data_IF_883089948745
#
_entry.id   IF_883089948745
#
_cell.length_a   1.000
_cell.length_b   1.000
_cell.length_c   1.000
_cell.angle_alpha   90.00
_cell.angle_beta   90.00
_cell.angle_gamma   90.00
#
_symmetry.space_group_name_H-M   'P 1'
#
loop_
_entity.id
_entity.type
_entity.pdbx_description
1 polymer ?
#
# COMPACT_ATOMS: atom_id res chain seq x y z
N UNK A 1 -27.39 -11.49 17.79
CA UNK A 1 -27.30 -12.72 17.23
C UNK A 1 -27.38 -12.96 15.45
N UNK A 2 -28.44 -12.98 15.07
CA UNK A 2 -28.43 -13.65 13.85
C UNK A 2 -27.57 -12.76 12.78
N UNK A 3 -26.51 -11.82 12.83
CA UNK A 3 -25.57 -11.37 12.12
C UNK A 3 -24.20 -12.16 12.75
N UNK A 4 -23.68 -12.40 10.54
CA UNK A 4 -22.57 -13.44 10.95
C UNK A 4 -21.45 -12.95 12.00
N UNK A 5 -21.20 -11.85 11.80
CA UNK A 5 -19.86 -11.29 12.68
C UNK A 5 -20.28 -11.64 14.56
N UNK A 6 -21.19 -10.98 14.60
CA UNK A 6 -21.60 -11.75 15.76
C UNK A 6 -21.72 -12.88 16.38
N UNK A 7 -22.08 -14.20 15.42
CA UNK A 7 -22.10 -15.73 15.53
C UNK A 7 -20.76 -15.79 15.33
N UNK A 8 -20.06 -15.47 14.89
CA UNK A 8 -18.19 -15.71 14.78
C UNK A 8 -17.68 -15.08 15.85
N UNK A 9 -18.18 -14.19 16.51
CA UNK A 9 -17.83 -13.64 17.64
C UNK A 9 -17.86 -14.40 19.10
N UNK A 10 -19.00 -15.43 18.95
CA UNK A 10 -19.48 -16.36 19.90
C UNK A 10 -18.51 -17.52 19.87
N UNK A 11 -18.20 -18.17 18.20
CA UNK A 11 -17.66 -19.20 18.36
C UNK A 11 -16.05 -18.79 19.05
N UNK A 12 -15.73 -17.83 18.43
CA UNK A 12 -14.15 -17.31 19.33
C UNK A 12 -14.04 -17.28 20.50
N UNK A 13 -14.96 -16.82 21.46
CA UNK A 13 -15.11 -16.96 23.04
C UNK A 13 -15.58 -18.47 23.22
N UNK A 14 -16.09 -19.54 22.62
CA UNK A 14 -16.73 -20.72 22.95
C UNK A 14 -14.96 -21.21 22.41
N UNK A 15 -14.49 -20.95 21.65
CA UNK A 15 -13.31 -21.72 21.43
C UNK A 15 -11.99 -21.13 22.41
N UNK A 16 -12.20 -19.89 23.12
CA UNK A 16 -11.44 -19.23 23.76
C UNK A 16 -9.89 -18.68 23.32
N UNK A 17 -10.18 -18.32 21.72
CA UNK A 17 -9.41 -17.64 20.83
C UNK A 17 -9.20 -16.44 20.57
N UNK A 18 -9.55 -15.41 21.77
CA UNK A 18 -9.14 -14.20 22.15
C UNK A 18 -7.74 -13.49 21.50
N UNK A 19 -6.66 -14.58 21.93
CA UNK A 19 -5.36 -14.14 21.76
C UNK A 19 -4.85 -14.17 20.77
N UNK A 20 -5.01 -15.33 19.87
CA UNK A 20 -5.21 -15.29 18.26
C UNK A 20 -5.79 -14.29 17.48
N UNK A 21 -7.10 -14.03 17.98
CA UNK A 21 -8.10 -12.99 17.45
C UNK A 21 -7.33 -11.38 17.21
N UNK A 22 -6.43 -11.44 18.45
CA UNK A 22 -6.01 -10.06 19.04
C UNK A 22 -4.73 -10.07 18.00
N UNK A 23 -3.79 -11.40 18.16
CA UNK A 23 -2.47 -11.65 17.19
C UNK A 23 -2.79 -10.83 15.39
N UNK A 24 -3.85 -11.78 14.92
CA UNK A 24 -4.37 -11.35 13.85
C UNK A 24 -4.75 -10.10 13.39
N UNK A 25 -5.57 -9.58 14.76
CA UNK A 25 -5.70 -8.01 14.44
C UNK A 25 -5.01 -7.13 13.81
N UNK A 26 -4.17 -7.26 15.14
CA UNK A 26 -2.26 -6.70 14.89
C UNK A 26 -2.22 -6.53 14.39
N UNK A 27 -1.26 -7.62 13.34
CA UNK A 27 -0.87 -7.58 11.94
C UNK A 27 -2.05 -7.24 10.66
N UNK A 28 -3.27 -7.63 10.68
CA UNK A 28 -4.22 -7.26 10.32
C UNK A 28 -4.03 -5.41 9.74
N UNK A 29 -4.19 -4.96 10.80
CA UNK A 29 -4.05 -3.62 11.39
C UNK A 29 -2.55 -3.02 10.65
N UNK A 30 -1.33 -3.59 10.92
CA UNK A 30 -0.14 -2.64 10.71
C UNK A 30 0.12 -3.16 8.89
N UNK A 31 -0.50 -4.36 8.28
CA UNK A 31 -1.13 -4.71 6.41
C UNK A 31 -1.26 -3.27 5.97
N UNK A 32 -2.78 -2.70 6.59
CA UNK A 32 -3.37 -1.67 6.63
C UNK A 32 -2.74 -0.38 6.15
N UNK A 33 -1.98 0.04 7.71
CA UNK A 33 -1.15 1.46 7.55
C UNK A 33 -0.04 0.81 6.57
N UNK A 34 0.82 -0.23 6.09
CA UNK A 34 1.90 -0.13 5.60
C UNK A 34 1.25 -0.47 3.90
N UNK A 35 0.35 -0.70 3.88
CA UNK A 35 -0.50 -0.71 2.62
C UNK A 35 -0.93 0.87 2.32
N UNK A 36 -1.12 1.39 2.79
CA UNK A 36 -1.92 2.86 3.10
C UNK A 36 -0.80 4.03 2.57
N UNK A 37 0.93 3.95 3.10
CA UNK A 37 1.62 4.25 3.11
C UNK A 37 2.14 3.51 1.64
N UNK A 38 2.53 2.82 1.35
CA UNK A 38 2.92 2.59 0.13
C UNK A 38 2.04 2.88 -1.33
N UNK A 39 0.56 3.03 -0.84
CA UNK A 39 0.09 3.67 -1.95
C UNK A 39 -0.19 5.41 -2.36
N UNK A 40 0.31 5.77 -1.02
CA UNK A 40 0.58 7.06 -0.99
C UNK A 40 1.98 7.55 -2.04
N UNK A 41 2.70 6.68 -1.79
CA UNK A 41 4.42 6.78 -1.99
C UNK A 41 4.27 6.32 -3.42
N UNK A 42 3.63 5.24 -3.81
CA UNK A 42 3.47 4.56 -5.26
C UNK A 42 2.59 5.69 -6.32
N UNK A 43 2.20 6.49 -6.32
CA UNK A 43 1.98 7.50 -7.38
C UNK A 43 2.48 7.79 -8.93
N UNK A 44 2.40 7.04 -9.43
CA UNK A 44 3.08 6.88 -10.71
C UNK A 44 4.84 6.51 -10.78
N UNK A 45 4.78 5.44 -10.73
CA UNK A 45 6.27 4.98 -10.64
C UNK A 45 6.98 5.19 -12.44
N UNK A 46 6.18 4.54 -13.58
CA UNK A 46 6.73 4.71 -14.71
C UNK A 46 7.09 5.61 -15.35
N UNK A 47 6.88 7.18 -14.94
CA UNK A 47 7.01 8.13 -15.42
C UNK A 47 8.87 8.57 -14.59
N UNK A 48 9.03 7.91 -13.74
CA UNK A 48 9.99 8.36 -12.44
C UNK A 48 11.08 7.60 -13.38
N UNK A 49 10.96 6.39 -13.40
CA UNK A 49 12.50 5.62 -13.95
C UNK A 49 12.84 6.69 -15.11
N UNK A 50 12.32 6.61 -16.03
CA UNK A 50 12.74 7.59 -16.98
C UNK A 50 12.75 8.78 -16.53
N UNK A 51 12.16 9.40 -15.88
CA UNK A 51 12.84 10.82 -15.47
C UNK A 51 14.30 10.35 -14.71
N UNK A 52 14.97 9.51 -13.89
CA UNK A 52 15.69 9.10 -12.81
C UNK A 52 16.79 9.07 -14.21
N UNK A 53 16.32 8.02 -15.17
CA UNK A 53 18.05 7.54 -16.27
C UNK A 53 18.30 9.19 -16.89
N UNK A 54 17.24 9.67 -17.34
CA UNK A 54 17.81 11.61 -17.98
C UNK A 54 18.58 11.81 -17.11
N UNK A 55 17.81 12.17 -15.68
CA UNK A 55 18.58 12.82 -14.52
C UNK A 55 20.46 12.02 -14.53
N UNK A 56 20.20 10.98 -14.61
CA UNK A 56 21.91 10.46 -14.10
C UNK A 56 22.63 10.56 -15.63
N UNK A 57 22.05 10.87 -16.55
CA UNK A 57 22.83 10.78 -17.93
C UNK A 57 23.31 12.27 -17.93
N UNK A 58 22.55 13.37 -17.50
CA UNK A 58 22.67 14.54 -17.86
C UNK A 58 23.72 14.86 -17.01
N UNK A 59 23.48 14.19 -15.68
CA UNK A 59 24.15 14.52 -14.41
C UNK A 59 25.99 13.86 -14.31
N UNK A 60 26.19 12.79 -15.10
CA UNK A 60 27.40 12.15 -15.63
C UNK A 60 28.11 12.50 -16.39
N UNK A 61 27.56 13.21 -18.03
CA UNK A 61 27.98 14.19 -19.01
C UNK A 61 28.55 15.45 -18.32
N UNK A 62 27.72 16.18 -17.18
CA UNK A 62 28.56 16.89 -16.91
C UNK A 62 29.29 17.64 -15.50
N UNK A 63 29.64 16.19 -14.50
CA UNK A 63 30.32 15.99 -14.13
C UNK A 63 31.87 15.64 -15.08
N UNK A 64 31.63 14.79 -15.79
CA UNK A 64 32.99 14.39 -16.89
C UNK A 64 33.17 15.63 -17.75
N UNK A 65 32.83 16.28 -17.99
CA UNK A 65 33.39 17.47 -18.37
C UNK A 65 34.25 18.37 -17.30
N UNK A 66 34.33 17.96 -16.31
CA UNK A 66 35.03 18.52 -14.93
C UNK A 66 35.42 20.27 -15.33
N UNK A 67 33.93 20.57 -14.88
CA UNK A 67 33.87 22.21 -15.46
C UNK A 67 34.52 23.59 -14.09
N UNK A 68 35.03 24.38 -14.68
CA UNK A 68 35.62 25.34 -13.85
C UNK A 68 34.78 26.36 -13.79
N UNK A 69 34.46 26.88 -12.85
CA UNK A 69 33.88 28.34 -12.74
C UNK A 69 35.06 29.36 -13.58
N UNK A 70 35.11 30.32 -13.92
CA UNK A 70 36.12 30.85 -15.15
C UNK A 70 36.95 30.57 -15.84
N UNK A 71 36.83 29.32 -16.47
CA UNK A 71 37.98 28.40 -17.00
C UNK A 71 37.79 28.76 -18.43
N UNK A 72 36.51 28.89 -18.79
CA UNK A 72 36.11 29.43 -20.29
C UNK A 72 36.01 30.42 -20.54
N UNK A 73 36.49 31.74 -19.89
CA UNK A 73 37.25 33.27 -20.34
C UNK A 73 39.02 32.98 -20.65
N UNK A 74 39.38 32.07 -19.76
CA UNK A 74 40.65 31.85 -19.74
C UNK A 74 41.32 30.99 -21.62
N UNK A 75 40.21 29.98 -21.30
CA UNK A 75 40.52 28.83 -22.76
C UNK A 75 40.59 29.81 -23.64
N UNK A 76 39.04 30.35 -23.85
CA UNK A 76 39.04 31.20 -25.07
C UNK A 76 39.82 32.24 -25.79
N UNK A 77 40.41 32.90 -24.70
CA UNK A 77 41.29 34.01 -24.93
C UNK A 77 42.70 33.48 -25.14
N UNK A 78 43.20 32.06 -24.42
CA UNK A 78 44.20 31.52 -25.15
C UNK A 78 43.72 30.58 -26.44
N UNK A 79 42.82 30.20 -26.52
CA UNK A 79 42.55 29.56 -27.77
C UNK A 79 42.48 30.96 -29.12
N UNK A 80 41.55 31.94 -28.88
CA UNK A 80 41.91 33.04 -29.72
C UNK A 80 43.38 33.27 -29.97
N UNK A 81 44.39 33.32 -29.36
CA UNK A 81 45.70 33.58 -29.02
C UNK A 81 46.49 32.47 -30.32
N UNK A 82 46.38 31.27 -29.69
CA UNK A 82 47.04 30.42 -30.75
C UNK A 82 46.56 29.98 -32.08
N UNK A 83 45.05 29.89 -32.12
CA UNK A 83 44.76 30.01 -33.16
C UNK A 83 44.81 30.96 -34.56
N UNK A 84 45.33 32.64 -33.68
CA UNK A 84 45.76 33.34 -34.44
C UNK A 84 47.17 33.18 -35.03
N UNK A 85 48.01 32.57 -34.14
CA UNK A 85 49.06 31.91 -34.54
C UNK A 85 49.32 31.03 -35.35
N UNK A 86 48.46 30.16 -35.24
CA UNK A 86 48.15 28.87 -36.77
C UNK A 86 48.31 29.80 -37.59
N UNK A 87 46.76 30.73 -38.08
CA UNK A 87 46.60 31.30 -38.97
C UNK A 87 47.58 32.50 -39.45
N UNK A 88 48.70 32.62 -38.88
CA UNK A 88 49.99 33.34 -39.57
C UNK A 88 50.84 32.59 -39.62
N UNK A 89 51.34 31.46 -39.55
CA UNK A 89 51.93 30.56 -39.96
C UNK A 89 51.54 30.23 -40.88
N UNK A 90 49.85 29.81 -41.22
CA UNK A 90 49.98 29.52 -42.23
C UNK A 90 49.70 29.92 -43.46
N UNK A 91 49.56 31.51 -43.61
CA UNK A 91 49.60 32.63 -44.41
C UNK A 91 51.20 32.90 -44.37
N UNK A 92 51.96 32.29 -43.90
CA UNK A 92 53.46 33.15 -43.83
C UNK A 92 54.44 31.61 -44.63
N UNK A 93 54.00 30.41 -44.66
CA UNK A 93 54.29 29.66 -45.57
C UNK A 93 53.72 29.20 -46.74
N UNK A 94 52.18 29.74 -46.74
CA UNK A 94 51.38 29.74 -48.38
C UNK A 94 52.30 30.76 -48.98
N UNK A 95 52.84 32.18 -48.53
CA UNK A 95 53.47 33.10 -49.60
C UNK A 95 54.92 32.61 -49.64
N UNK A 96 55.92 31.84 -48.62
CA UNK A 96 56.80 31.69 -48.92
C UNK A 96 57.25 30.51 -50.15
N UNK A 97 56.35 29.39 -49.83
CA UNK A 97 55.64 28.45 -51.14
C UNK A 97 55.31 29.02 -52.09
N UNK A 98 54.43 30.08 -52.29
CA UNK A 98 54.53 30.26 -53.49
C UNK A 98 55.54 31.38 -54.14
N UNK A 99 56.56 31.91 -53.44
CA UNK A 99 57.53 32.99 -53.66
C UNK A 99 58.83 31.77 -54.13
N UNK A 100 59.28 31.06 -53.39
CA UNK A 100 60.45 30.07 -53.25
C UNK A 100 60.82 28.39 -53.42
N UNK A 101 59.69 27.77 -52.76
CA UNK A 101 59.62 26.17 -52.54
C UNK A 101 58.99 25.97 -53.67
N UNK A 102 58.52 25.66 -54.35
CA UNK A 102 57.76 24.95 -55.58
C UNK A 102 58.54 25.39 -57.10
N UNK A 103 58.77 23.96 -57.80
CA UNK A 103 58.96 24.23 -59.09
C UNK A 103 58.52 25.10 -59.91
N UNK A 104 57.80 25.24 -60.12
CA UNK A 104 56.66 27.14 -60.17
C UNK A 104 56.84 27.95 -59.98
N UNK A 105 57.51 28.32 -58.82
CA UNK A 105 57.51 29.22 -58.05
C UNK A 105 57.64 30.58 -58.49
N UNK A 106 57.34 32.29 -58.04
CA UNK A 106 57.14 33.48 -58.89
C UNK A 106 59.42 33.26 -59.10
N UNK A 107 59.90 33.20 -57.82
CA UNK A 107 61.19 33.24 -57.91
C UNK A 107 62.46 32.08 -59.42
N UNK A 108 61.58 30.82 -59.35
CA UNK A 108 62.15 30.13 -60.56
C UNK A 108 61.98 30.65 -61.88
N UNK A 109 60.49 31.15 -61.76
CA UNK A 109 60.17 31.84 -63.32
C UNK A 109 60.42 33.28 -63.71
N UNK A 110 60.91 34.17 -62.42
CA UNK A 110 61.89 35.24 -62.64
C UNK A 110 63.33 34.88 -62.97
N UNK A 111 64.00 33.58 -62.47
CA UNK A 111 65.39 32.61 -62.67
C UNK A 111 65.12 32.64 -64.41
N UNK A 112 64.43 32.44 -64.46
CA UNK A 112 64.22 31.92 -66.16
C UNK A 112 64.34 32.91 -67.36
N UNK A 113 63.26 33.74 -66.36
CA UNK A 113 63.37 35.51 -67.54
C UNK A 113 64.75 36.32 -67.41
N UNK A 114 65.77 36.03 -65.77
CA UNK A 114 67.13 36.64 -66.28
C UNK A 114 67.68 35.93 -67.06
N UNK A 115 67.34 34.90 -66.78
CA UNK A 115 68.36 33.79 -68.38
C UNK A 115 68.12 34.76 -69.91
N UNK A 116 66.76 35.07 -70.40
CA UNK A 116 66.68 35.38 -71.33
C UNK A 116 67.10 37.22 -71.42
N UNK A 117 66.81 37.57 -70.08
CA UNK A 117 67.33 39.04 -70.27
C UNK A 117 69.30 38.95 -70.38
N UNK A 118 69.91 37.96 -70.03
CA UNK A 118 71.43 38.21 -69.96
C UNK A 118 71.68 37.44 -71.39
N UNK A 119 70.80 36.78 -72.12
CA UNK A 119 71.26 36.73 -73.75
C UNK A 119 70.91 37.67 -74.49
N UNK A 120 69.77 38.26 -73.94
CA UNK A 120 69.60 39.82 -74.78
C UNK A 120 70.19 41.05 -75.08
N UNK A 121 70.74 41.39 -73.31
CA UNK A 121 72.13 42.25 -73.12
C UNK A 121 73.45 41.53 -74.26
N UNK A 122 73.33 40.42 -74.48
CA UNK A 122 74.59 39.77 -75.25
C UNK A 122 74.85 40.39 -76.58
N UNK A 123 73.11 40.77 -77.06
CA UNK A 123 72.88 41.47 -78.66
C UNK A 123 72.63 42.45 -78.35
N UNK A 124 72.14 43.28 -77.78
CA UNK A 124 72.03 45.08 -77.49
C UNK A 124 72.21 45.41 -75.59
N UNK A 125 73.72 46.07 -75.74
CA UNK A 125 73.82 46.40 -74.54
C UNK A 125 73.20 47.60 -73.98
N UNK A 126 72.20 48.18 -74.20
CA UNK A 126 71.70 49.54 -73.56
C UNK A 126 70.38 48.43 -72.58
N UNK A 127 70.12 46.88 -72.71
CA UNK A 127 69.53 46.51 -71.84
C UNK A 127 70.06 46.01 -70.81
N UNK A 128 71.39 45.90 -70.66
CA UNK A 128 71.83 46.31 -69.43
C UNK A 128 71.13 46.60 -67.87
N UNK A 129 70.68 48.14 -68.23
CA UNK A 129 70.02 48.72 -66.80
C UNK A 129 68.64 47.95 -66.62
N UNK A 130 67.97 47.38 -67.85
CA UNK A 130 67.14 46.26 -67.16
C UNK A 130 67.04 44.95 -66.62
N UNK A 131 68.26 44.30 -67.01
CA UNK A 131 68.88 43.20 -66.67
C UNK A 131 69.20 42.97 -65.09
N UNK A 132 69.80 45.01 -64.70
CA UNK A 132 70.46 45.09 -63.23
C UNK A 132 69.00 44.83 -62.34
N UNK A 133 68.40 45.47 -63.11
CA UNK A 133 66.95 46.06 -62.30
C UNK A 133 66.16 44.76 -62.27
N UNK A 134 66.08 44.18 -62.85
CA UNK A 134 65.30 42.71 -62.55
C UNK A 134 65.84 41.51 -61.73
N UNK A 135 67.26 41.96 -61.62
CA UNK A 135 68.45 41.25 -60.62
C UNK A 135 68.21 41.60 -59.02
N UNK A 136 68.04 43.04 -59.24
CA UNK A 136 67.71 43.57 -58.07
C UNK A 136 66.25 43.22 -57.37
N UNK A 137 65.13 43.46 -58.29
CA UNK A 137 63.66 42.84 -58.00
C UNK A 137 63.76 41.43 -57.42
N UNK A 138 64.41 40.66 -58.06
CA UNK A 138 64.84 39.00 -57.88
C UNK A 138 65.44 38.57 -55.96
N UNK A 139 66.50 39.24 -56.28
CA UNK A 139 66.91 39.99 -54.46
C UNK A 139 65.88 40.26 -53.88
N UNK A 140 64.89 41.21 -53.82
CA UNK A 140 64.20 41.74 -52.88
C UNK A 140 63.02 40.45 -52.86
N UNK A 141 62.41 39.94 -53.32
CA UNK A 141 61.44 38.89 -53.24
C UNK A 141 62.46 37.98 -52.88
N UNK A 142 63.21 37.61 -52.61
CA UNK A 142 64.46 36.33 -52.37
C UNK A 142 64.40 36.77 -50.78
N UNK A 143 64.34 37.50 -50.68
CA UNK A 143 64.75 37.97 -49.32
C UNK A 143 63.10 38.43 -48.46
N UNK A 144 61.75 38.32 -48.91
CA UNK A 144 60.85 38.39 -48.54
C UNK A 144 60.18 36.89 -48.29
N UNK A 145 60.53 36.36 -49.15
CA UNK A 145 60.39 34.45 -49.15
C UNK A 145 60.81 34.14 -47.85
N UNK A 146 62.68 34.80 -47.85
CA UNK A 146 63.26 34.18 -46.42
C UNK A 146 62.76 34.59 -45.12
N UNK A 147 62.43 36.00 -44.91
CA UNK A 147 61.93 36.75 -43.81
C UNK A 147 60.69 35.94 -43.54
N UNK A 148 59.91 35.63 -44.36
CA UNK A 148 58.74 34.75 -44.16
C UNK A 148 58.67 33.76 -43.97
N UNK A 149 59.35 32.80 -44.14
CA UNK A 149 59.75 31.54 -44.10
C UNK A 149 60.48 31.38 -42.01
N UNK A 150 61.63 32.72 -42.37
CA UNK A 150 62.25 32.62 -40.64
C UNK A 150 61.18 33.22 -39.75
N UNK A 151 60.03 33.79 -40.54
CA UNK A 151 58.90 34.36 -39.25
C UNK A 151 58.15 33.11 -38.86
N UNK A 152 57.33 32.48 -39.71
CA UNK A 152 56.87 30.98 -39.57
C UNK A 152 57.36 30.53 -38.46
N UNK A 153 59.08 29.96 -38.77
CA UNK A 153 59.46 29.14 -37.86
C UNK A 153 59.76 29.66 -36.76
N UNK A 154 59.55 30.86 -36.41
CA UNK A 154 59.48 31.79 -35.16
C UNK A 154 58.29 31.66 -34.31
N UNK A 155 57.31 31.44 -34.73
CA UNK A 155 56.16 31.24 -34.20
C UNK A 155 56.07 29.79 -33.89
N UNK A 156 56.31 29.65 -32.32
CA UNK A 156 56.52 28.33 -31.91
C UNK A 156 54.69 28.07 -31.56
N UNK A 157 54.15 27.00 -32.15
CA UNK A 157 53.13 26.51 -31.85
C UNK A 157 52.55 25.20 -32.12
N UNK A 158 52.43 24.56 -30.63
CA UNK A 158 52.27 23.01 -30.74
C UNK A 158 50.48 22.51 -30.75
N UNK A 159 50.71 21.91 -31.88
CA UNK A 159 49.73 21.34 -32.54
C UNK A 159 48.62 20.72 -31.81
N UNK A 160 49.27 19.93 -30.56
CA UNK A 160 48.43 19.05 -29.77
C UNK A 160 47.69 20.19 -28.47
N UNK A 161 48.47 21.04 -28.59
CA UNK A 161 47.92 22.16 -27.44
C UNK A 161 46.82 22.40 -28.41
N UNK A 162 46.94 23.25 -29.48
CA UNK A 162 45.28 23.78 -29.98
C UNK A 162 44.70 22.75 -30.02
N UNK A 163 44.53 21.99 -30.17
CA UNK A 163 43.67 20.35 -30.43
C UNK A 163 43.13 20.30 -29.49
N UNK A 164 43.99 20.39 -28.08
CA UNK A 164 43.18 20.23 -26.62
C UNK A 164 42.30 21.18 -26.57
N UNK A 165 43.06 22.72 -26.91
CA UNK A 165 41.99 24.12 -26.78
C UNK A 165 41.12 23.65 -27.56
N UNK A 166 41.02 23.34 -28.68
CA UNK A 166 39.69 23.42 -29.58
C UNK A 166 38.73 22.55 -29.69
N UNK A 167 38.85 21.14 -28.73
CA UNK A 167 38.14 20.17 -28.01
C UNK A 167 37.80 20.84 -27.05
N UNK A 168 37.84 21.62 -25.96
CA UNK A 168 37.90 22.40 -24.73
C UNK A 168 36.56 23.25 -25.03
N UNK A 169 36.66 24.12 -26.10
CA UNK A 169 36.02 25.22 -26.53
C UNK A 169 34.60 24.54 -27.02
N UNK A 170 34.92 23.52 -27.90
CA UNK A 170 33.66 22.37 -28.54
C UNK A 170 32.55 22.25 -27.39
N UNK A 171 33.34 21.40 -26.19
CA UNK A 171 32.57 20.54 -25.41
C UNK A 171 32.08 22.16 -24.38
N UNK A 172 32.28 23.07 -24.30
CA UNK A 172 31.76 24.15 -23.63
C UNK A 172 30.49 24.41 -24.19
N UNK A 173 30.35 25.06 -25.45
CA UNK A 173 29.63 24.93 -26.56
C UNK A 173 28.54 24.37 -26.44
N UNK A 174 29.05 23.02 -26.30
CA UNK A 174 27.68 21.72 -26.31
C UNK A 174 27.04 21.29 -25.39
N UNK A 175 27.66 21.52 -24.35
CA UNK A 175 26.95 21.69 -22.70
C UNK A 175 26.73 22.66 -22.62
N UNK A 176 26.39 24.15 -23.04
CA UNK A 176 25.72 25.44 -22.84
C UNK A 176 24.59 25.76 -23.62
N UNK A 177 24.60 24.65 -25.13
CA UNK A 177 23.38 24.44 -26.04
C UNK A 177 22.47 23.65 -24.94
N UNK A 178 22.98 22.44 -24.42
CA UNK A 178 21.97 21.54 -23.68
C UNK A 178 21.61 21.60 -22.31
N UNK A 179 22.26 22.61 -21.46
CA UNK A 179 22.02 22.97 -20.18
C UNK A 179 22.25 24.33 -19.54
N UNK A 180 22.09 24.87 -20.74
CA UNK A 180 22.16 26.81 -20.05
C UNK A 180 23.11 27.39 -20.77
N UNK A 181 22.96 29.08 -20.99
CA UNK A 181 23.36 29.45 -21.61
C UNK A 181 25.01 30.39 -21.02
N UNK A 182 25.38 29.35 -20.18
CA UNK A 182 26.76 29.69 -19.36
C UNK A 182 27.33 28.73 -18.35
N UNK A 183 28.60 28.35 -18.19
CA UNK A 183 28.90 27.37 -17.13
C UNK A 183 28.68 27.81 -15.78
N UNK A 184 28.21 28.72 -15.76
CA UNK A 184 27.51 28.92 -14.34
C UNK A 184 26.36 28.04 -14.56
N UNK A 185 25.55 28.43 -15.40
CA UNK A 185 24.07 27.88 -15.34
C UNK A 185 24.03 26.52 -15.80
N UNK A 186 25.34 25.64 -16.09
CA UNK A 186 25.28 24.69 -16.87
C UNK A 186 25.92 23.59 -15.42
N UNK A 187 26.52 24.09 -14.31
CA UNK A 187 26.83 23.73 -13.20
C UNK A 187 25.16 23.78 -11.90
N UNK A 188 24.82 24.79 -12.38
CA UNK A 188 23.91 25.19 -11.57
C UNK A 188 22.66 23.94 -11.47
N UNK A 189 22.45 23.51 -12.96
CA UNK A 189 21.55 22.81 -13.54
C UNK A 189 22.18 21.55 -12.71
N UNK A 190 23.53 21.07 -13.17
CA UNK A 190 23.68 19.77 -12.38
C UNK A 190 23.84 19.15 -11.11
N UNK A 191 23.38 20.26 -10.43
CA UNK A 191 23.17 20.47 -8.67
C UNK A 191 22.03 20.31 -8.83
N UNK A 192 21.21 21.18 -9.39
CA UNK A 192 19.34 20.84 -9.25
C UNK A 192 19.28 19.53 -9.65
N UNK A 193 19.41 19.05 -10.82
CA UNK A 193 18.96 17.63 -11.69
C UNK A 193 20.04 16.55 -10.65
N UNK A 194 21.15 16.75 -9.66
CA UNK A 194 21.64 15.82 -8.29
C UNK A 194 21.00 15.64 -7.41
N UNK A 195 20.36 16.99 -7.25
CA UNK A 195 19.54 16.95 -5.42
C UNK A 195 17.94 16.57 -5.60
N UNK A 196 17.08 16.62 -7.34
CA UNK A 196 16.43 15.82 -7.85
C UNK A 196 16.11 14.33 -7.57
N UNK A 197 17.33 13.85 -8.13
CA UNK A 197 17.94 12.86 -7.96
C UNK A 197 17.91 11.98 -6.53
N UNK A 198 18.35 12.64 -5.80
CA UNK A 198 18.36 11.64 -4.59
C UNK A 198 16.99 12.06 -3.89
N UNK A 199 16.14 13.11 -4.16
CA UNK A 199 14.94 12.70 -3.45
C UNK A 199 13.77 11.43 -4.21
N UNK A 200 14.46 11.38 -5.90
CA UNK A 200 13.73 10.21 -6.03
C UNK A 200 14.20 8.98 -5.80
N UNK A 201 15.14 8.97 -5.92
CA UNK A 201 16.44 7.22 -5.19
C UNK A 201 16.18 7.50 -3.81
N UNK A 202 15.70 7.84 -2.92
CA UNK A 202 15.20 7.88 -1.35
C UNK A 202 14.01 7.31 -1.26
N UNK A 203 12.94 8.44 -2.20
CA UNK A 203 11.42 7.53 -2.51
C UNK A 203 11.71 5.85 -3.04
N UNK A 204 12.26 5.37 -4.11
CA UNK A 204 12.43 3.97 -4.45
C UNK A 204 12.82 3.12 -3.39
N UNK A 205 14.31 3.77 -2.74
CA UNK A 205 14.69 2.85 -1.91
C UNK A 205 13.52 2.62 -0.57
N UNK A 206 12.56 3.49 -0.12
CA UNK A 206 11.25 3.42 0.89
C UNK A 206 10.31 3.01 0.56
N UNK A 207 10.17 2.72 -1.16
CA UNK A 207 9.04 1.93 -1.83
C UNK A 207 9.35 0.71 -1.04
N UNK A 208 10.75 0.19 -1.46
CA UNK A 208 11.55 -1.06 -1.69
C UNK A 208 11.34 -2.13 0.03
N UNK A 209 11.50 -0.97 0.65
CA UNK A 209 11.51 -1.14 2.08
C UNK A 209 10.04 -1.71 2.42
N UNK A 210 8.79 -0.69 1.93
CA UNK A 210 7.47 -1.41 2.03
C UNK A 210 7.10 -2.36 1.71
N UNK A 211 7.42 -2.61 0.62
CA UNK A 211 7.19 -3.74 -0.29
C UNK A 211 7.84 -5.48 0.54
N UNK A 212 8.94 -5.44 1.08
CA UNK A 212 9.39 -6.41 1.67
C UNK A 212 8.45 -6.27 3.65
N UNK A 213 8.27 -5.59 4.02
CA UNK A 213 7.63 -5.53 5.27
C UNK A 213 6.19 -5.62 4.91
N UNK A 214 5.63 -5.29 3.74
CA UNK A 214 4.15 -5.99 3.84
C UNK A 214 4.22 -7.32 3.25
N UNK A 215 5.61 -7.91 2.70
CA UNK A 215 5.41 -9.33 2.16
C UNK A 215 5.86 -9.89 3.43
N UNK A 216 6.53 -9.54 4.24
CA UNK A 216 6.46 -10.22 5.69
C UNK A 216 5.43 -10.45 6.64
N UNK A 217 5.01 -8.53 7.07
CA UNK A 217 3.59 -8.62 7.51
C UNK A 217 2.15 -9.81 6.95
N UNK A 218 2.30 -9.87 5.55
CA UNK A 218 1.18 -10.88 4.95
C UNK A 218 1.24 -12.12 5.42
N UNK A 219 2.50 -12.86 5.55
CA UNK A 219 3.12 -14.05 6.05
C UNK A 219 3.17 -14.02 7.11
N UNK A 220 3.29 -13.46 8.05
CA UNK A 220 2.78 -13.35 9.92
C UNK A 220 1.29 -13.66 9.50
N UNK A 221 0.58 -12.27 10.04
CA UNK A 221 -0.59 -12.34 9.47
C UNK A 221 -1.17 -13.78 9.03
N UNK A 222 -0.88 -14.59 7.83
CA UNK A 222 -1.10 -15.80 6.98
C UNK A 222 -1.31 -16.56 8.07
N UNK A 223 -0.07 -16.89 8.78
CA UNK A 223 0.05 -17.97 9.72
C UNK A 223 -0.99 -17.92 10.56
N UNK A 224 -0.93 -16.09 11.49
CA UNK A 224 -1.70 -15.96 12.69
C UNK A 224 -3.03 -16.70 12.38
N UNK A 225 -3.42 -16.34 10.84
CA UNK A 225 -5.18 -16.36 10.55
C UNK A 225 -5.46 -18.07 10.31
N UNK A 226 -4.35 -19.20 10.41
CA UNK A 226 -4.49 -20.29 9.75
C UNK A 226 -4.55 -21.29 11.29
N UNK A 227 -3.58 -20.56 12.26
CA UNK A 227 -3.91 -20.62 13.85
C UNK A 227 -5.16 -20.39 14.17
N UNK A 228 -5.95 -19.47 14.26
CA UNK A 228 -7.05 -18.90 14.07
C UNK A 228 -8.58 -19.67 13.59
N UNK A 229 -7.94 -20.32 12.46
CA UNK A 229 -8.96 -20.84 11.67
C UNK A 229 -9.07 -22.73 12.25
N UNK A 230 -7.77 -23.10 12.59
CA UNK A 230 -7.67 -24.42 13.26
C UNK A 230 -8.18 -24.70 14.50
N UNK A 231 -8.33 -23.65 15.16
CA UNK A 231 -9.33 -23.00 16.48
C UNK A 231 -10.40 -23.30 16.67
N UNK A 232 -11.37 -22.24 15.20
CA UNK A 232 -12.52 -22.15 15.22
C UNK A 232 -12.95 -23.76 14.48
N UNK A 233 -12.21 -24.29 13.76
CA UNK A 233 -12.52 -25.73 13.29
C UNK A 233 -12.84 -26.80 13.89
N UNK A 234 -11.84 -26.62 15.00
CA UNK A 234 -12.35 -27.69 15.99
C UNK A 234 -13.36 -27.44 17.39
N UNK A 235 -13.58 -25.62 17.19
CA UNK A 235 -14.42 -25.54 18.37
C UNK A 235 -15.99 -25.05 17.51
N UNK A 236 -16.25 -24.98 16.32
CA UNK A 236 -17.72 -25.27 15.66
C UNK A 236 -18.34 -26.54 15.95
N UNK A 237 -17.58 -27.90 15.86
CA UNK A 237 -18.50 -29.40 15.93
C UNK A 237 -18.96 -29.34 17.50
N UNK A 238 -17.55 -28.94 18.45
CA UNK A 238 -18.15 -29.02 19.76
C UNK A 238 -19.00 -28.34 20.21
N UNK A 239 -19.24 -26.87 19.86
CA UNK A 239 -20.27 -26.09 19.95
C UNK A 239 -21.51 -26.43 19.58
N UNK A 240 -21.71 -27.11 18.12
CA UNK A 240 -22.59 -27.61 17.62
C UNK A 240 -23.70 -28.69 18.52
N UNK A 241 -22.30 -29.71 19.01
CA UNK A 241 -23.16 -30.96 19.84
C UNK A 241 -23.68 -30.29 21.27
N UNK A 242 -22.88 -29.24 22.05
CA UNK A 242 -23.42 -28.59 23.19
C UNK A 242 -24.97 -28.42 22.75
N UNK A 243 -24.76 -27.74 21.96
CA UNK A 243 -26.17 -27.08 21.11
C UNK A 243 -26.95 -27.52 20.91
N UNK A 244 -26.79 -28.82 20.20
CA UNK A 244 -27.75 -30.04 19.86
C UNK A 244 -28.62 -30.76 21.16
N UNK A 245 -27.33 -31.02 22.16
CA UNK A 245 -27.66 -31.54 23.69
C UNK A 245 -28.81 -30.30 24.11
N UNK A 246 -28.76 -29.30 23.98
CA UNK A 246 -29.72 -28.29 24.85
C UNK A 246 -30.83 -28.70 24.38
N UNK A 247 -31.41 -28.31 22.91
CA UNK A 247 -32.05 -28.22 22.12
C UNK A 247 -33.01 -29.97 22.28
N UNK A 248 -32.09 -30.93 22.80
CA UNK A 248 -32.56 -32.42 22.73
C UNK A 248 -33.96 -32.05 24.08
N UNK A 249 -32.88 -31.34 25.01
CA UNK A 249 -34.18 -30.99 26.63
C UNK A 249 -35.15 -30.58 26.13
N UNK A 250 -34.91 -29.35 25.55
CA UNK A 250 -36.02 -28.28 24.71
C UNK A 250 -37.45 -29.12 23.93
N UNK A 251 -37.16 -30.00 23.56
CA UNK A 251 -38.06 -30.80 23.05
C UNK A 251 -37.97 -31.10 21.64
N UNK A 252 -36.40 -30.47 20.91
CA UNK A 252 -36.16 -30.65 19.85
C UNK A 252 -35.30 -32.03 19.83
N UNK A 253 -35.95 -33.36 19.52
CA UNK A 253 -35.11 -34.20 19.89
C UNK A 253 -34.47 -34.87 18.75
N UNK A 254 -34.98 -34.55 17.75
CA UNK A 254 -34.42 -34.57 15.89
C UNK A 254 -34.06 -33.87 15.49
N UNK A 255 -33.64 -32.80 16.12
CA UNK A 255 -33.53 -31.47 15.49
C UNK A 255 -32.08 -31.45 14.60
N UNK A 256 -31.60 -30.99 14.03
CA UNK A 256 -29.75 -30.88 13.31
C UNK A 256 -29.41 -29.32 13.32
N UNK A 257 -28.46 -29.24 14.15
CA UNK A 257 -27.89 -27.77 13.91
C UNK A 257 -26.30 -28.11 13.91
N UNK A 258 -25.63 -26.98 13.44
CA UNK A 258 -24.47 -27.11 12.41
C UNK A 258 -23.85 -25.58 12.63
N UNK A 259 -22.80 -25.07 13.37
CA UNK A 259 -22.05 -23.99 13.12
C UNK A 259 -20.86 -24.14 11.63
N UNK A 260 -21.17 -23.40 10.79
CA UNK A 260 -20.58 -23.92 9.59
C UNK A 260 -19.83 -22.53 9.60
N UNK A 261 -18.44 -23.19 9.34
CA UNK A 261 -17.57 -22.43 8.90
C UNK A 261 -17.02 -22.25 7.61
N UNK A 262 -16.92 -21.10 7.15
CA UNK A 262 -16.55 -20.86 5.72
C UNK A 262 -15.45 -19.96 5.51
N UNK A 263 -14.22 -20.27 4.76
CA UNK A 263 -13.73 -19.62 4.64
C UNK A 263 -13.85 -18.24 3.43
N UNK A 264 -13.13 -17.17 3.63
CA UNK A 264 -13.58 -15.91 2.78
C UNK A 264 -12.20 -15.95 2.04
N UNK A 265 -12.83 -15.53 0.46
CA UNK A 265 -11.94 -15.08 -0.12
C UNK A 265 -10.85 -14.17 -0.09
N UNK A 266 -11.25 -12.66 0.68
CA UNK A 266 -10.58 -11.89 1.08
C UNK A 266 -10.37 -11.76 2.67
N UNK A 267 -9.01 -11.49 3.63
CA UNK A 267 -8.85 -10.86 4.43
C UNK A 267 -10.14 -9.74 5.10
N UNK A 268 -10.27 -10.21 6.10
CA UNK A 268 -11.51 -9.32 7.02
C UNK A 268 -11.08 -9.27 8.58
N UNK A 269 -10.94 -8.19 9.49
CA UNK A 269 -10.27 -7.75 10.63
C UNK A 269 -10.92 -9.05 11.54
N UNK A 270 -11.50 -9.64 11.05
CA UNK A 270 -11.90 -10.95 12.21
C UNK A 270 -11.30 -12.46 11.75
N UNK A 271 -10.40 -12.50 10.75
CA UNK A 271 -9.73 -13.25 10.24
C UNK A 271 -10.18 -13.86 8.54
N UNK A 272 -9.70 -14.76 8.24
CA UNK A 272 -10.14 -15.71 7.04
C UNK A 272 -11.72 -16.53 6.73
N UNK A 273 -12.17 -16.18 7.89
CA UNK A 273 -13.39 -17.28 8.26
C UNK A 273 -14.67 -16.41 8.44
N UNK A 274 -15.72 -16.83 8.04
CA UNK A 274 -17.13 -16.55 8.28
C UNK A 274 -17.75 -17.91 8.75
N UNK A 275 -18.88 -17.71 10.18
CA UNK A 275 -19.41 -18.85 10.91
C UNK A 275 -20.92 -18.31 10.09
N UNK A 276 -21.52 -19.36 9.69
CA UNK A 276 -23.31 -19.33 9.81
C UNK A 276 -23.57 -20.20 10.59
N UNK A 277 -24.76 -20.07 11.91
CA UNK A 277 -25.56 -21.02 12.37
C UNK A 277 -26.32 -21.15 11.74
N UNK A 278 -26.57 -22.81 11.65
CA UNK A 278 -28.17 -23.50 10.91
C UNK A 278 -28.59 -24.20 11.70
N UNK A 279 -29.70 -24.60 11.33
CA UNK A 279 -30.73 -25.20 12.06
C UNK A 279 -31.88 -25.57 11.39
N UNK A 280 -32.29 -27.01 11.61
CA UNK A 280 -32.95 -27.70 11.11
C UNK A 280 -34.08 -28.28 12.05
N UNK A 281 -35.61 -27.47 12.47
CA UNK A 281 -36.24 -28.52 13.32
C UNK A 281 -36.48 -29.75 13.35
N UNK A 282 -36.69 -30.34 11.95
CA UNK A 282 -37.22 -31.59 11.69
C UNK A 282 -36.49 -32.73 10.61
N UNK A 283 -36.68 -33.83 11.39
CA UNK A 283 -35.79 -35.15 10.33
C UNK A 283 -36.25 -34.83 9.09
N UNK A 284 -35.14 -34.59 7.96
CA UNK A 284 -35.63 -34.49 6.51
C UNK A 284 -35.90 -32.98 5.98
N UNK A 285 -35.92 -31.89 6.84
CA UNK A 285 -35.66 -30.53 6.87
C UNK A 285 -34.49 -30.24 6.23
N UNK A 286 -34.00 -29.44 5.43
CA UNK A 286 -32.33 -28.81 4.82
C UNK A 286 -32.47 -27.83 6.15
N UNK A 287 -30.78 -27.98 6.36
CA UNK A 287 -30.66 -27.00 7.50
C UNK A 287 -30.39 -25.41 6.94
N UNK A 288 -31.11 -24.71 7.97
CA UNK A 288 -31.44 -23.14 7.29
C UNK A 288 -30.63 -21.94 8.20
N UNK A 289 -30.23 -21.43 7.52
CA UNK A 289 -29.73 -20.21 8.69
C UNK A 289 -31.20 -19.33 9.50
N UNK A 290 -30.64 -19.01 11.29
CA UNK A 290 -31.24 -18.97 11.87
C UNK A 290 -32.25 -17.67 11.63
N UNK A 291 -32.15 -16.99 10.80
CA UNK A 291 -33.07 -15.52 10.17
C UNK A 291 -34.04 -16.28 9.57
N UNK A 292 -34.17 -17.52 8.84
CA UNK A 292 -34.83 -18.21 8.00
C UNK A 292 -35.73 -19.23 8.48
N UNK A 293 -36.09 -19.10 10.24
CA UNK A 293 -36.59 -19.98 10.75
C UNK A 293 -38.10 -19.27 10.82
N UNK A 294 -39.24 -19.60 10.59
CA UNK A 294 -40.36 -18.77 10.80
C UNK A 294 -41.29 -18.87 11.72
N UNK A 295 -40.88 -19.86 12.74
CA UNK A 295 -41.59 -19.98 13.93
C UNK A 295 -41.38 -19.11 15.43
N UNK A 296 -41.59 -18.34 15.67
CA UNK A 296 -41.61 -17.33 16.84
C UNK A 296 -40.70 -17.76 17.99
N UNK A 297 -41.87 -19.03 18.14
CA UNK A 297 -41.65 -19.76 19.88
C UNK A 297 -40.84 -21.04 19.36
N UNK A 298 -40.08 -21.31 18.25
CA UNK A 298 -39.01 -21.95 18.08
C UNK A 298 -37.97 -21.35 18.19
N UNK A 299 -37.63 -19.96 17.33
CA UNK A 299 -36.23 -19.33 17.73
C UNK A 299 -36.17 -19.20 19.08
N UNK A 300 -37.01 -18.40 19.84
CA UNK A 300 -36.93 -18.22 21.37
C UNK A 300 -36.31 -19.52 21.87
N UNK A 301 -36.90 -20.79 21.45
CA UNK A 301 -36.62 -22.04 22.05
C UNK A 301 -34.64 -22.21 21.89
N UNK A 302 -34.77 -22.03 20.66
CA UNK A 302 -32.94 -21.90 19.84
C UNK A 302 -32.21 -20.94 20.32
N UNK A 303 -32.73 -20.18 20.75
CA UNK A 303 -31.81 -18.65 21.05
C UNK A 303 -31.61 -19.38 22.81
N UNK A 304 -33.01 -19.55 23.28
CA UNK A 304 -32.52 -20.42 24.55
C UNK A 304 -31.06 -21.69 25.05
N UNK A 305 -31.43 -22.13 23.55
CA UNK A 305 -30.12 -23.65 23.84
C UNK A 305 -28.90 -22.93 23.45
N UNK A 306 -28.87 -21.97 22.48
CA UNK A 306 -27.48 -21.58 22.31
C UNK A 306 -26.74 -20.62 23.42
N UNK A 307 -28.20 -19.95 24.05
CA UNK A 307 -27.62 -18.87 25.32
C UNK A 307 -26.94 -19.33 26.82
N UNK A 308 -27.79 -21.17 26.81
CA UNK A 308 -27.46 -21.94 27.83
C UNK A 308 -26.21 -22.56 27.46
N UNK A 309 -25.78 -23.05 26.42
CA UNK A 309 -24.56 -23.90 25.70
C UNK A 309 -23.24 -22.71 26.14
N UNK A 310 -23.48 -21.78 25.82
CA UNK A 310 -22.51 -20.69 25.99
C UNK A 310 -22.93 -19.91 27.13
N UNK A 311 -23.79 -19.81 27.99
CA UNK A 311 -24.25 -19.37 29.60
C UNK A 311 -22.50 -18.32 30.00
N UNK A 312 -21.22 -19.58 30.14
CA UNK A 312 -20.31 -18.88 30.65
C UNK A 312 -19.10 -17.94 29.50
N UNK A 313 -19.68 -17.63 28.70
CA UNK A 313 -18.60 -17.16 27.63
C UNK A 313 -19.81 -16.08 27.07
N UNK A 314 -20.85 -15.64 27.22
CA UNK A 314 -21.71 -14.43 26.91
C UNK A 314 -22.13 -13.06 27.75
N UNK A 315 -21.07 -11.99 26.99
CA UNK A 315 -21.28 -10.94 27.34
C UNK A 315 -22.15 -10.23 27.81
N UNK A 316 -24.12 -10.40 27.46
CA UNK A 316 -24.81 -9.97 27.59
C UNK A 316 -25.46 -10.37 29.07
N UNK A 317 -25.73 -9.27 30.10
CA UNK A 317 -25.70 -9.00 31.16
C UNK A 317 -27.45 -9.31 31.26
N UNK A 318 -28.39 -9.17 30.42
CA UNK A 318 -29.90 -8.83 30.24
C UNK A 318 -30.42 -10.26 29.17
N UNK A 319 -31.19 -10.85 28.88
CA UNK A 319 -31.74 -11.68 28.11
C UNK A 319 -33.59 -11.87 28.55
N UNK A 320 -33.91 -11.49 27.69
CA UNK A 320 -35.18 -11.26 27.16
C UNK A 320 -35.91 -12.68 26.70
N UNK A 321 -36.44 -13.32 26.93
CA UNK A 321 -37.08 -14.64 26.09
C UNK A 321 -38.81 -13.90 25.71
N UNK A 322 -38.96 -13.64 24.91
CA UNK A 322 -40.72 -13.95 24.64
C UNK A 322 -40.85 -14.94 23.49
N UNK A 323 -42.34 -15.40 24.08
CA UNK A 323 -42.89 -16.84 23.30
C UNK A 323 -42.41 -17.92 23.88
N UNK A 324 -41.45 -18.09 24.52
CA UNK A 324 -40.64 -19.18 24.73
C UNK A 324 -41.67 -20.42 25.26
N UNK A 325 -43.04 -20.66 25.63
CA UNK A 325 -43.98 -21.32 26.00
C UNK A 325 -44.80 -21.57 24.86
N UNK A 326 -44.57 -21.44 23.98
CA UNK A 326 -45.96 -21.36 22.54
C UNK A 326 -45.62 -22.85 21.95
N UNK A 327 -46.58 -23.89 21.78
CA UNK A 327 -46.81 -24.98 21.07
C UNK A 327 -45.75 -25.90 22.83
N UNK A 328 -45.98 -25.78 23.62
CA UNK A 328 -45.02 -26.25 24.72
C UNK A 328 -46.05 -26.69 25.81
N UNK A 329 -45.64 -27.89 26.22
CA UNK A 329 -46.96 -28.15 27.58
C UNK A 329 -45.97 -29.62 28.16
N UNK A 330 -46.10 -29.62 29.39
CA UNK A 330 -45.35 -30.61 30.01
C UNK A 330 -44.22 -30.96 30.34
N UNK A 331 -43.09 -32.13 30.40
CA UNK A 331 -42.26 -31.83 30.44
C UNK A 331 -41.27 -30.98 29.84
N UNK A 332 -41.60 -30.89 28.68
CA UNK A 332 -40.60 -29.59 27.97
C UNK A 332 -40.41 -27.93 28.49
N UNK A 333 -42.21 -27.65 29.12
CA UNK A 333 -42.21 -26.54 30.06
C UNK A 333 -41.74 -26.66 31.33
N UNK A 334 -41.04 -27.75 31.69
CA UNK A 334 -40.43 -27.78 32.78
C UNK A 334 -39.00 -27.88 32.34
N UNK A 335 -38.29 -28.26 31.55
CA UNK A 335 -37.02 -28.17 30.74
C UNK A 335 -36.66 -26.63 30.96
N UNK A 336 -37.82 -26.29 29.91
CA UNK A 336 -37.45 -24.57 29.70
C UNK A 336 -37.26 -24.19 31.10
N UNK A 337 -38.11 -23.82 32.09
CA UNK A 337 -37.77 -22.64 33.53
C UNK A 337 -36.24 -23.37 33.74
N UNK A 338 -35.97 -24.79 34.27
CA UNK A 338 -34.66 -25.35 34.59
C UNK A 338 -33.63 -24.52 33.50
N UNK A 339 -33.63 -24.35 32.12
CA UNK A 339 -32.71 -23.56 31.86
C UNK A 339 -32.74 -22.15 32.15
N UNK A 340 -33.79 -21.37 32.05
CA UNK A 340 -33.84 -20.30 32.08
C UNK A 340 -33.44 -19.99 33.89
N UNK A 341 -33.86 -21.11 34.89
CA UNK A 341 -33.14 -20.69 36.20
C UNK A 341 -32.05 -20.42 36.20
N UNK A 342 -31.13 -22.29 35.20
CA UNK A 342 -29.79 -22.22 35.45
C UNK A 342 -28.90 -20.62 34.40
N UNK A 343 -29.37 -20.38 33.81
CA UNK A 343 -29.18 -19.28 32.69
C UNK A 343 -29.45 -18.06 33.93
N UNK A 344 -30.32 -18.28 35.05
CA UNK A 344 -30.77 -16.96 35.82
C UNK A 344 -29.54 -16.82 36.68
N UNK A 345 -28.63 -17.86 36.92
CA UNK A 345 -27.47 -17.59 37.94
C UNK A 345 -26.02 -16.33 37.30
N UNK A 346 -26.16 -16.51 36.44
CA UNK A 346 -24.93 -15.60 35.65
C UNK A 346 -25.32 -14.67 34.41
N UNK A 347 -26.66 -14.41 34.43
CA UNK A 347 -27.19 -13.84 33.98
C UNK A 347 -28.88 -13.14 34.34
N UNK A 348 -29.49 -11.90 34.45
CA UNK A 348 -30.42 -11.45 34.52
C UNK A 348 -31.68 -12.40 33.05
N UNK A 349 -32.20 -12.64 33.40
CA UNK A 349 -33.48 -13.73 32.43
C UNK A 349 -34.86 -13.26 32.61
N UNK A 350 -35.58 -12.35 31.63
CA UNK A 350 -36.81 -11.82 32.21
C UNK A 350 -37.57 -12.77 31.45
N UNK A 351 -38.65 -13.52 31.63
CA UNK A 351 -39.42 -14.23 30.34
C UNK A 351 -40.81 -13.65 30.59
N UNK A 352 -41.77 -13.47 29.84
CA UNK A 352 -43.31 -13.38 30.12
C UNK A 352 -43.72 -14.53 29.67
N UNK A 353 -44.56 -15.35 30.28
CA UNK A 353 -45.25 -16.95 30.50
C UNK A 353 -46.49 -17.21 31.14
N UNK A 354 -47.46 -17.84 30.07
CA UNK A 354 -48.05 -18.23 31.03
C UNK A 354 -48.09 -19.71 31.63
N UNK A 355 -47.30 -20.70 31.52
CA UNK A 355 -47.17 -21.85 31.53
C UNK A 355 -46.78 -21.80 33.53
N UNK A 356 -47.12 -22.72 34.12
CA UNK A 356 -46.90 -22.27 35.83
C UNK A 356 -45.70 -22.82 35.75
N UNK A 357 -45.35 -24.15 35.31
CA UNK A 357 -43.61 -24.85 34.96
C UNK A 357 -42.57 -23.92 35.42
N UNK A 358 -43.04 -22.71 34.33
CA UNK A 358 -42.01 -21.83 33.96
C UNK A 358 -41.97 -20.39 35.07
N UNK A 359 -43.03 -20.49 35.23
CA UNK A 359 -42.83 -19.39 36.42
C UNK A 359 -43.14 -19.25 38.23
N UNK A 360 -42.84 -20.79 37.95
CA UNK A 360 -42.49 -21.33 39.51
C UNK A 360 -40.91 -21.49 39.42
N UNK A 361 -40.32 -21.49 38.41
CA UNK A 361 -38.33 -21.54 38.88
C UNK A 361 -38.25 -20.18 38.70
N UNK A 362 -38.75 -19.37 38.67
CA UNK A 362 -38.29 -18.01 38.74
C UNK A 362 -38.05 -17.70 40.05
N UNK A 363 -36.91 -16.69 39.74
CA UNK A 363 -36.36 -16.13 41.47
C UNK A 363 -37.10 -14.63 41.73
N UNK A 364 -37.96 -14.14 41.16
CA UNK A 364 -38.95 -13.44 41.25
C UNK A 364 -39.92 -13.13 40.40
N UNK A 365 -41.24 -13.20 40.68
CA UNK A 365 -42.64 -13.78 40.20
C UNK A 365 -43.16 -12.21 40.32
N UNK A 366 -43.74 -11.66 38.65
CA UNK A 366 -44.66 -10.65 38.82
C UNK A 366 -46.06 -10.70 38.16
N UNK A 367 -46.67 -10.15 38.51
CA UNK A 367 -48.46 -10.98 38.12
C UNK A 367 -48.87 -9.50 37.14
N UNK A 368 -48.82 -10.07 36.01
CA UNK A 368 -49.73 -8.68 35.34
C UNK A 368 -51.11 -8.32 35.41
N UNK A 369 -52.02 -7.59 35.65
CA UNK A 369 -53.55 -7.27 36.01
C UNK A 369 -54.09 -6.20 35.42
N UNK A 370 -55.00 -6.22 34.46
CA UNK A 370 -55.43 -5.33 33.84
C UNK A 370 -56.79 -4.82 34.84
N UNK A 371 -56.67 -3.89 35.30
CA UNK A 371 -57.88 -2.70 36.04
C UNK A 371 -58.49 -1.44 35.24
N UNK A 372 -59.53 -1.54 34.85
CA UNK A 372 -60.66 -0.85 34.50
C UNK A 372 -60.75 0.95 35.55
N UNK A 373 -60.38 2.04 35.28
CA UNK A 373 -60.51 3.24 35.88
C UNK A 373 -60.94 4.65 34.84
N UNK A 374 -62.05 5.19 35.16
CA UNK A 374 -62.50 5.90 34.97
C UNK A 374 -63.01 5.69 33.19
N UNK A 375 -63.13 4.21 32.94
CA UNK A 375 -63.65 4.25 31.15
C UNK A 375 -62.19 3.70 30.40
N UNK A 376 -61.19 3.39 30.92
CA UNK A 376 -59.55 3.14 30.56
C UNK A 376 -59.34 2.16 31.36
N UNK A 377 -58.94 1.09 30.51
CA UNK A 377 -58.21 -0.02 30.72
C UNK A 377 -56.86 -0.03 31.28
N UNK A 378 -56.48 -0.21 32.31
CA UNK A 378 -54.64 0.50 32.75
C UNK A 378 -54.04 -1.21 33.02
N UNK A 379 -52.84 -1.25 32.39
CA UNK A 379 -52.03 -2.80 32.89
C UNK A 379 -51.03 -2.56 34.52
N UNK A 380 -51.64 -3.06 35.25
CA UNK A 380 -51.00 -2.80 36.70
C UNK A 380 -49.47 -4.12 36.88
N UNK A 381 -48.19 -4.12 37.11
CA UNK A 381 -47.66 -4.74 37.64
C UNK A 381 -47.21 -5.16 38.97
N UNK A 382 -47.33 -6.13 39.40
CA UNK A 382 -47.37 -6.23 41.02
C UNK A 382 -46.17 -7.68 41.25
N UNK A 383 -45.28 -7.80 42.65
CA UNK A 383 -45.13 -8.60 42.16
C UNK A 383 -45.74 -9.15 43.60
N UNK A 384 -45.28 -10.72 43.10
CA UNK A 384 -46.11 -12.38 44.03
C UNK A 384 -45.17 -12.81 44.81
N UNK A 385 -44.94 -13.09 46.47
CA UNK A 385 -44.30 -13.66 47.10
C UNK A 385 -44.65 -14.60 48.21
N UNK A 386 -44.62 -15.84 48.73
CA UNK A 386 -44.72 -16.77 49.33
C UNK A 386 -45.88 -16.96 49.00
N UNK A 387 -47.15 -17.31 49.97
CA UNK A 387 -48.56 -17.59 49.96
C UNK A 387 -49.27 -17.07 48.66
N UNK A 388 -49.70 -16.07 48.41
CA UNK A 388 -49.52 -15.10 46.85
C UNK A 388 -48.83 -15.91 45.88
N UNK A 389 -47.76 -16.34 45.89
CA UNK A 389 -47.16 -16.45 44.66
C UNK A 389 -48.15 -17.87 44.22
N UNK A 390 -47.81 -19.11 45.45
CA UNK A 390 -48.35 -20.14 45.50
C UNK A 390 -50.10 -20.48 44.93
N UNK A 391 -51.10 -19.62 45.31
CA UNK A 391 -52.01 -18.75 44.80
C UNK A 391 -52.26 -18.50 43.15
N UNK A 392 -51.03 -17.70 43.19
CA UNK A 392 -50.79 -17.64 41.41
C UNK A 392 -50.61 -18.38 40.34
N UNK A 393 -49.58 -19.49 40.92
CA UNK A 393 -49.10 -20.59 40.26
C UNK A 393 -50.71 -21.69 40.20
N UNK A 394 -51.58 -21.85 41.22
CA UNK A 394 -52.69 -22.83 41.48
C UNK A 394 -53.67 -21.89 40.74
N UNK A 395 -53.77 -20.92 40.18
CA UNK A 395 -54.64 -20.13 39.04
C UNK A 395 -53.99 -20.38 37.84
N UNK A 396 -53.21 -20.64 37.91
CA UNK A 396 -52.68 -20.87 36.63
C UNK A 396 -52.50 -22.09 35.50
N UNK A 397 -52.55 -23.07 37.48
CA UNK A 397 -52.62 -24.87 36.74
C UNK A 397 -54.28 -25.14 36.59
N UNK A 398 -55.26 -23.84 36.40
CA UNK A 398 -56.57 -24.01 35.95
C UNK A 398 -57.68 -24.08 37.33
N UNK A 399 -57.31 -23.75 38.63
CA UNK A 399 -57.92 -23.33 39.74
C UNK A 399 -57.64 -23.18 41.01
N UNK A 400 -58.45 -22.49 42.22
CA UNK A 400 -57.92 -22.37 43.16
C UNK A 400 -58.21 -23.69 44.33
N UNK A 401 -58.26 -25.05 43.54
CA UNK A 401 -58.48 -26.21 44.57
C UNK A 401 -57.93 -26.49 45.20
N UNK A 402 -58.13 -27.41 46.33
CA UNK A 402 -56.92 -27.61 47.01
C UNK A 402 -55.29 -28.44 46.41
N UNK A 403 -56.38 -29.66 45.43
CA UNK A 403 -55.30 -30.31 44.33
C UNK A 403 -54.65 -28.95 43.69
N UNK A 404 -54.55 -28.29 43.40
CA UNK A 404 -54.33 -27.31 42.57
C UNK A 404 -52.96 -26.52 43.51
N UNK A 405 -53.45 -26.37 44.58
CA UNK A 405 -52.51 -25.27 45.82
C UNK A 405 -51.01 -26.69 46.30
N UNK A 406 -51.46 -27.88 46.41
CA UNK A 406 -50.64 -28.74 46.33
C UNK A 406 -49.64 -29.31 45.07
N UNK A 407 -49.92 -29.14 44.10
CA UNK A 407 -49.49 -28.94 42.85
C UNK A 407 -48.49 -27.44 42.37
N UNK A 408 -49.16 -26.58 43.09
CA UNK A 408 -48.18 -25.30 43.03
C UNK A 408 -47.13 -25.57 44.30
N UNK A 409 -47.59 -26.14 45.07
CA UNK A 409 -46.64 -26.06 46.25
C UNK A 409 -45.29 -26.60 46.17
N UNK A 410 -45.99 -27.86 45.11
CA UNK A 410 -44.88 -28.79 44.96
C UNK A 410 -44.09 -28.18 43.57
N UNK A 411 -44.90 -27.78 42.73
CA UNK A 411 -43.64 -27.16 41.93
C UNK A 411 -42.77 -26.09 42.19
N UNK A 412 -43.40 -24.94 43.14
CA UNK A 412 -42.49 -23.68 43.58
C UNK A 412 -41.12 -24.63 44.72
N UNK A 413 -41.19 -25.79 45.03
CA UNK A 413 -40.63 -26.63 45.96
C UNK A 413 -39.06 -27.09 45.33
N UNK A 414 -39.91 -27.77 43.99
CA UNK A 414 -38.17 -28.09 42.38
C UNK A 414 -38.20 -27.06 41.60
N UNK A 415 -38.39 -25.82 41.97
CA UNK A 415 -37.99 -24.94 41.74
C UNK A 415 -36.63 -23.87 42.59
N UNK A 416 -36.52 -24.48 43.60
CA UNK A 416 -35.57 -23.92 44.78
C UNK A 416 -34.23 -24.21 44.83
#
# INVERSE_FOLDING_TARGET
MLSPDRQLSLLDSFARAEDQLAEYRNLYGQLQTLLAEHAALNTAETAREQELDLLRHQTTEIKSANLVAGEEEEVENRYKLTASSKRLIELASAIANKLSETDDSVLSQLAETQRLLRELEKIDGSIAQFSSAHAAAVVELSEIARELSTYAEKLDLDPEQLAALEQRVSLFETLKRKYGGSIGEVIAFAERAAERMQKIEGRDAELQRLVKEIENVRAQMKRAGETLRKLRGKAAPKLSENIRRNLRDLGFRQSEFEAKLRTLDEPRPNGFDSVELLFSPNPGEPLKPLRAIASSGEISRLMLAIKSALAAHDAIPLLVFDEIDTNVGGEIAHAVGAKMQTLGRDHQVICITHLPQVAATASAHFVVTKDVSRGRTFSNLREVSGKSRQEEIARMLGGKSESALTLAASLLKGGA
#
